data_IF_637779764792
#
_entry.id   IF_637779764792
#
_cell.length_a   1.000
_cell.length_b   1.000
_cell.length_c   1.000
_cell.angle_alpha   90.00
_cell.angle_beta   90.00
_cell.angle_gamma   90.00
#
_symmetry.space_group_name_H-M   'P 1'
#
loop_
_entity.id
_entity.type
_entity.pdbx_description
1 polymer ?
#
# COMPACT_ATOMS: atom_id res chain seq x y z
N UNK A 1 14.02 20.82 24.60
CA UNK A 1 14.52 19.68 25.53
C UNK A 1 13.86 18.07 24.66
N UNK A 2 14.06 17.75 24.17
CA UNK A 2 13.25 16.10 23.18
C UNK A 2 12.98 15.65 24.62
N UNK A 3 11.82 15.12 24.33
CA UNK A 3 11.32 13.84 25.66
C UNK A 3 12.41 12.41 25.25
N UNK A 4 13.25 12.63 26.83
CA UNK A 4 13.33 11.02 26.42
C UNK A 4 13.44 9.86 25.84
N UNK A 5 11.63 9.76 25.72
CA UNK A 5 11.25 8.74 24.27
C UNK A 5 11.19 8.91 23.17
N UNK A 6 11.23 10.15 22.81
CA UNK A 6 11.26 11.00 21.31
C UNK A 6 13.03 10.38 21.00
N UNK A 7 14.07 10.85 22.18
CA UNK A 7 15.26 10.60 21.55
C UNK A 7 15.64 9.15 21.52
N UNK A 8 14.98 8.29 22.18
CA UNK A 8 14.94 6.65 22.22
C UNK A 8 14.71 6.31 20.74
N UNK A 9 13.65 6.87 20.83
CA UNK A 9 12.80 6.01 18.94
C UNK A 9 13.25 6.71 17.90
N UNK A 10 14.26 8.35 17.71
CA UNK A 10 14.92 8.89 16.72
C UNK A 10 16.57 8.09 16.91
N UNK A 11 16.96 7.33 18.01
CA UNK A 11 17.82 6.44 18.41
C UNK A 11 17.30 4.83 17.08
N UNK A 12 16.67 4.51 17.30
CA UNK A 12 16.20 2.94 17.27
C UNK A 12 15.84 3.38 15.34
N UNK A 13 15.40 4.54 14.83
CA UNK A 13 14.95 4.87 13.76
C UNK A 13 16.29 5.05 12.86
N UNK A 14 17.57 5.59 13.46
CA UNK A 14 19.30 5.75 12.88
C UNK A 14 19.40 4.37 12.33
N UNK A 15 19.71 3.60 13.41
CA UNK A 15 20.03 2.03 13.54
C UNK A 15 19.30 1.30 12.71
N UNK A 16 17.98 1.42 12.29
CA UNK A 16 17.72 0.48 11.40
C UNK A 16 17.76 0.87 10.30
N UNK A 17 17.89 2.70 10.07
CA UNK A 17 18.26 3.27 8.42
C UNK A 17 19.57 3.13 8.47
N UNK A 18 20.42 2.72 8.98
CA UNK A 18 21.97 2.38 8.99
C UNK A 18 22.23 0.63 8.21
N UNK A 19 21.20 0.11 8.36
CA UNK A 19 21.08 -1.36 7.60
C UNK A 19 21.18 -1.38 6.24
N UNK A 20 21.58 -2.46 5.94
CA UNK A 20 21.03 -2.61 4.01
C UNK A 20 19.70 -1.95 3.78
N UNK A 21 19.73 -1.27 3.06
CA UNK A 21 18.40 -0.42 2.71
C UNK A 21 18.06 -1.79 1.71
N UNK A 22 16.07 -1.69 1.09
CA UNK A 22 15.40 -2.31 1.32
C UNK A 22 15.18 -2.50 -0.48
N UNK A 23 16.81 -1.55 -0.99
CA UNK A 23 16.83 -1.31 -2.56
C UNK A 23 18.16 -2.02 -2.68
N UNK A 24 18.94 -2.78 -1.67
CA UNK A 24 20.10 -3.62 -1.73
C UNK A 24 19.89 -4.97 -1.68
N UNK A 25 18.77 -5.53 -2.88
CA UNK A 25 17.93 -7.29 -2.80
C UNK A 25 19.35 -7.99 -2.47
N UNK A 26 19.42 -9.34 -1.37
CA UNK A 26 20.03 -10.32 -1.75
C UNK A 26 18.93 -11.40 -1.03
N UNK A 27 18.09 -11.71 -2.60
CA UNK A 27 17.46 -13.11 -2.23
C UNK A 27 17.22 -13.96 -1.09
N UNK A 28 17.21 -14.37 -0.17
CA UNK A 28 17.48 -15.65 0.13
C UNK A 28 16.32 -15.35 2.18
N UNK A 29 15.86 -16.30 2.46
CA UNK A 29 14.93 -16.53 3.69
C UNK A 29 16.21 -16.81 4.73
N UNK A 30 17.02 -17.23 4.60
CA UNK A 30 17.97 -17.76 5.64
C UNK A 30 18.32 -16.93 6.79
N UNK A 31 18.62 -15.37 6.14
CA UNK A 31 18.57 -14.03 7.79
C UNK A 31 17.70 -14.57 8.28
N UNK A 32 16.61 -14.09 8.01
CA UNK A 32 15.13 -13.88 8.58
C UNK A 32 14.57 -15.31 8.91
N UNK A 33 14.98 -15.98 9.01
CA UNK A 33 14.73 -17.97 9.24
C UNK A 33 15.78 -17.68 10.42
N UNK A 34 16.88 -17.21 10.35
CA UNK A 34 17.73 -17.51 11.24
C UNK A 34 17.48 -16.40 12.72
N UNK A 35 16.79 -15.71 12.15
CA UNK A 35 16.54 -14.26 13.30
C UNK A 35 15.16 -15.22 14.33
N UNK A 36 14.08 -15.09 13.62
CA UNK A 36 12.57 -15.98 13.89
C UNK A 36 13.53 -17.41 14.99
N UNK A 37 14.00 -17.84 14.20
CA UNK A 37 14.03 -19.07 15.11
C UNK A 37 14.96 -19.15 16.53
N UNK A 38 15.85 -17.86 16.59
CA UNK A 38 15.96 -17.27 17.66
C UNK A 38 15.49 -17.06 18.70
N UNK A 39 14.74 -16.16 17.93
CA UNK A 39 13.11 -15.51 18.88
C UNK A 39 12.23 -16.91 19.05
N UNK A 40 12.58 -18.23 19.08
CA UNK A 40 11.30 -19.04 19.27
C UNK A 40 10.46 -19.28 18.54
N UNK A 41 10.43 -19.05 16.79
CA UNK A 41 9.58 -18.82 16.04
C UNK A 41 8.23 -17.82 16.03
N UNK A 42 8.27 -16.85 16.23
CA UNK A 42 7.17 -15.99 16.94
C UNK A 42 5.83 -15.81 16.02
N UNK A 43 6.30 -15.96 14.83
CA UNK A 43 5.60 -16.06 13.69
C UNK A 43 4.42 -17.02 13.37
N UNK A 44 4.88 -18.43 14.58
CA UNK A 44 4.20 -19.78 14.32
C UNK A 44 2.97 -19.73 15.33
N UNK A 45 3.05 -18.63 16.62
CA UNK A 45 1.83 -18.38 17.63
C UNK A 45 0.69 -18.01 16.72
N UNK A 46 0.50 -17.38 16.17
CA UNK A 46 -0.79 -17.00 15.53
C UNK A 46 -1.45 -16.95 13.96
N UNK A 47 -2.11 -17.56 13.39
CA UNK A 47 -2.86 -17.48 12.09
C UNK A 47 -2.42 -16.29 11.09
N UNK A 48 -2.22 -16.30 9.79
CA UNK A 48 -1.80 -15.05 9.07
C UNK A 48 -2.79 -15.10 7.49
N UNK A 49 -2.89 -14.14 7.05
CA UNK A 49 -3.17 -13.74 6.12
C UNK A 49 -2.19 -12.78 5.62
N UNK A 50 -2.00 -13.44 4.49
CA UNK A 50 -0.73 -13.04 3.61
C UNK A 50 -1.09 -12.57 2.46
N UNK A 51 -0.98 -11.24 1.79
CA UNK A 51 -1.11 -10.47 0.66
C UNK A 51 0.09 -9.90 -0.08
N UNK A 52 0.07 -10.28 -1.19
CA UNK A 52 0.92 -9.82 -2.47
C UNK A 52 0.40 -9.40 -3.72
N UNK A 53 0.80 -8.62 -4.83
CA UNK A 53 0.33 -7.80 -5.85
C UNK A 53 1.27 -6.78 -6.34
N UNK A 54 0.93 -6.07 -7.01
CA UNK A 54 1.51 -4.74 -7.39
C UNK A 54 0.56 -3.72 -6.45
N UNK A 55 -0.38 -3.47 -7.48
CA UNK A 55 -1.25 -2.63 -6.11
C UNK A 55 -2.55 -2.94 -5.62
N UNK A 56 -2.93 -2.52 -4.32
CA UNK A 56 -4.49 -2.82 -3.93
C UNK A 56 -3.67 -3.11 -2.39
N UNK A 57 -2.78 -4.04 -2.45
CA UNK A 57 -1.86 -5.02 -1.29
C UNK A 57 -2.43 -3.93 0.46
N UNK A 58 -2.12 -3.19 0.34
CA UNK A 58 -1.93 -2.03 1.76
C UNK A 58 -4.19 -1.84 1.55
N UNK A 59 -4.29 -1.12 0.76
CA UNK A 59 -5.93 -1.21 1.13
C UNK A 59 -6.38 -2.42 1.36
N UNK A 60 -6.49 -3.51 0.80
CA UNK A 60 -7.06 -4.61 0.64
C UNK A 60 -6.57 -5.09 2.23
N UNK A 61 -4.97 -5.22 2.68
CA UNK A 61 -4.97 -5.54 4.27
C UNK A 61 -5.75 -4.93 5.14
N UNK A 62 -5.79 -3.66 5.05
CA UNK A 62 -6.36 -2.79 5.95
C UNK A 62 -8.14 -3.46 6.02
N UNK A 63 -8.36 -3.21 4.96
CA UNK A 63 -9.94 -3.58 4.75
C UNK A 63 -9.99 -5.26 5.38
N UNK A 64 -8.93 -6.23 5.53
CA UNK A 64 -9.04 -7.34 5.90
C UNK A 64 -9.05 -7.05 7.46
N UNK A 65 -7.79 -6.18 8.25
CA UNK A 65 -7.98 -5.87 9.20
C UNK A 65 -9.52 -5.61 10.09
N UNK A 66 -10.11 -4.50 8.88
CA UNK A 66 -11.19 -3.87 9.84
C UNK A 66 -12.46 -4.75 10.40
N UNK A 67 -12.18 -5.85 9.07
CA UNK A 67 -13.39 -6.84 9.26
C UNK A 67 -13.03 -8.07 9.92
N UNK A 68 -11.50 -8.31 10.54
CA UNK A 68 -11.59 -8.90 11.54
C UNK A 68 -11.89 -8.03 12.70
N UNK A 69 -11.09 -7.23 13.04
CA UNK A 69 -11.54 -6.33 14.42
C UNK A 69 -13.15 -6.33 14.80
N UNK A 70 -13.62 -5.59 13.14
CA UNK A 70 -14.90 -5.45 13.76
C UNK A 70 -15.59 -7.20 14.21
N UNK A 71 -15.37 -7.88 13.84
CA UNK A 71 -15.49 -9.27 14.45
C UNK A 71 -15.44 -9.68 15.91
N UNK A 72 -14.37 -8.51 16.56
CA UNK A 72 -13.85 -8.46 17.44
C UNK A 72 -12.72 -9.57 17.76
N UNK A 73 -11.70 -9.25 16.86
CA UNK A 73 -10.45 -10.24 16.94
C UNK A 73 -9.64 -9.29 16.88
N UNK A 74 -8.43 -9.55 17.91
CA UNK A 74 -7.45 -8.94 18.46
C UNK A 74 -6.26 -9.28 16.95
N UNK A 75 -6.35 -8.20 16.35
CA UNK A 75 -5.13 -8.19 14.82
C UNK A 75 -3.91 -7.74 14.79
N UNK A 76 -2.66 -8.01 14.04
CA UNK A 76 -1.61 -7.44 13.87
C UNK A 76 -2.02 -7.15 12.48
N UNK A 77 -1.27 -6.38 12.43
CA UNK A 77 -1.11 -5.69 10.18
C UNK A 77 0.40 -5.78 10.06
N UNK A 78 1.25 -5.96 9.60
CA UNK A 78 2.27 -5.81 9.04
C UNK A 78 2.19 -4.69 7.50
N UNK A 79 2.45 -3.99 7.49
CA UNK A 79 2.46 -3.12 5.91
C UNK A 79 3.83 -2.37 5.46
N UNK A 80 4.01 -2.12 4.38
CA UNK A 80 4.90 -0.99 3.48
C UNK A 80 4.75 -0.61 2.30
N UNK A 81 5.28 0.41 1.90
CA UNK A 81 6.27 1.13 2.85
C UNK A 81 5.28 1.39 3.74
N UNK A 82 5.59 2.93 4.59
CA UNK A 82 5.15 4.00 5.70
C UNK A 82 4.97 4.78 4.84
N UNK A 83 4.08 5.65 5.54
CA UNK A 83 3.42 7.15 5.07
C UNK A 83 4.28 8.10 5.27
N UNK A 84 4.32 7.91 7.03
CA UNK A 84 5.16 9.38 7.59
C UNK A 84 6.22 8.70 8.79
N UNK A 85 5.65 7.98 9.55
CA UNK A 85 6.27 6.99 10.43
C UNK A 85 6.23 5.41 10.32
N UNK A 86 7.61 5.24 10.95
CA UNK A 86 7.81 3.63 10.85
C UNK A 86 7.14 3.25 11.63
N UNK A 87 6.55 3.13 12.67
CA UNK A 87 5.47 2.85 13.30
C UNK A 87 4.17 2.42 12.61
N UNK A 88 3.99 3.04 11.65
CA UNK A 88 2.77 2.55 10.73
C UNK A 88 3.09 1.24 10.12
N UNK A 89 4.48 0.64 9.82
CA UNK A 89 4.74 -0.71 9.30
C UNK A 89 4.29 -1.94 10.40
N UNK A 90 3.89 -1.78 12.01
CA UNK A 90 3.67 -2.62 12.99
C UNK A 90 2.20 -1.74 13.47
N UNK A 91 1.19 -2.39 13.36
CA UNK A 91 -0.19 -2.00 13.37
C UNK A 91 -0.52 -2.90 14.52
N UNK A 92 -1.23 -2.77 15.96
CA UNK A 92 -2.27 -3.53 16.43
C UNK A 92 -3.40 -3.24 16.71
N UNK A 93 -4.34 -3.94 16.41
CA UNK A 93 -5.73 -3.55 16.70
C UNK A 93 -6.05 -2.08 15.85
N UNK A 94 -5.56 -2.39 14.72
CA UNK A 94 -5.83 -0.80 14.15
C UNK A 94 -4.79 0.31 13.61
N UNK A 95 -4.21 -0.13 15.14
CA UNK A 95 -3.33 1.37 15.39
C UNK A 95 -1.98 1.09 15.47
N UNK A 96 -0.89 2.14 15.23
CA UNK A 96 0.21 2.26 14.77
C UNK A 96 0.77 1.42 16.07
N UNK A 97 1.82 0.86 16.35
CA UNK A 97 2.70 0.72 17.09
C UNK A 97 3.17 2.14 18.30
N UNK A 98 3.01 2.07 19.26
CA UNK A 98 3.61 3.58 19.75
C UNK A 98 5.27 3.43 19.64
N UNK A 99 5.54 4.83 19.71
CA UNK A 99 7.44 4.56 19.92
C UNK A 99 8.06 4.01 21.02
N UNK A 100 7.11 3.46 22.25
CA UNK A 100 7.37 3.14 23.59
C UNK A 100 7.47 1.47 22.78
N UNK A 101 6.41 1.13 22.41
CA UNK A 101 6.59 -0.13 21.98
C UNK A 101 7.35 -0.97 20.95
N UNK A 102 7.41 0.05 19.68
CA UNK A 102 8.53 -0.19 18.72
C UNK A 102 10.27 -0.05 19.20
N UNK A 103 10.40 0.94 20.43
CA UNK A 103 11.56 0.30 20.88
C UNK A 103 12.30 -0.20 21.92
N UNK A 104 10.96 -0.65 21.98
CA UNK A 104 10.98 -2.05 23.24
C UNK A 104 11.06 -3.15 22.42
N UNK A 105 10.42 -3.18 21.33
CA UNK A 105 10.49 -4.33 20.62
C UNK A 105 11.95 -4.55 20.03
N UNK A 106 12.28 -3.41 19.32
CA UNK A 106 13.48 -3.57 19.05
C UNK A 106 14.63 -3.76 19.73
N UNK A 107 14.52 -3.50 21.14
CA UNK A 107 16.12 -3.40 22.05
C UNK A 107 15.47 -5.35 22.44
N UNK A 108 14.50 -5.41 22.65
CA UNK A 108 14.53 -6.90 23.15
C UNK A 108 14.63 -7.82 22.36
N UNK A 109 14.72 -7.63 20.65
CA UNK A 109 15.29 -8.27 19.29
C UNK A 109 16.91 -8.03 18.62
N UNK A 110 17.61 -7.14 19.72
CA UNK A 110 19.11 -6.20 19.51
C UNK A 110 20.17 -7.37 19.47
N UNK A 111 19.85 -8.30 20.56
CA UNK A 111 20.97 -9.11 20.89
C UNK A 111 20.96 -10.47 19.64
N UNK A 112 19.62 -10.88 19.12
CA UNK A 112 19.85 -11.45 18.22
C UNK A 112 20.24 -11.38 17.13
N UNK A 113 19.62 -9.66 16.27
CA UNK A 113 19.93 -9.94 15.20
C UNK A 113 21.91 -9.61 15.02
N UNK A 114 22.57 -9.12 16.21
CA UNK A 114 23.78 -8.94 16.10
C UNK A 114 24.41 -10.54 15.89
N UNK A 115 24.03 -11.43 16.72
CA UNK A 115 24.17 -13.00 16.44
C UNK A 115 24.26 -13.43 15.11
N UNK A 116 22.83 -13.00 14.06
CA UNK A 116 22.64 -13.12 13.23
C UNK A 116 23.66 -12.40 11.67
N UNK A 117 23.92 -11.25 12.27
CA UNK A 117 24.37 -10.61 11.26
C UNK A 117 26.22 -11.51 11.15
N UNK A 118 26.55 -11.63 12.60
CA UNK A 118 27.52 -12.23 12.54
C UNK A 118 28.04 -13.95 12.03
N UNK A 119 27.30 -14.32 11.59
CA UNK A 119 26.89 -15.61 11.21
C UNK A 119 26.44 -16.10 10.24
N UNK A 120 26.21 -14.98 9.24
CA UNK A 120 25.62 -15.10 7.68
C UNK A 120 26.44 -14.37 6.99
N UNK A 121 26.69 -14.34 5.89
CA UNK A 121 27.50 -13.68 4.95
C UNK A 121 27.12 -12.49 4.77
N UNK A 122 26.29 -11.59 5.27
CA UNK A 122 25.42 -10.58 4.99
C UNK A 122 24.43 -10.11 6.37
N UNK A 123 24.48 -9.03 6.87
CA UNK A 123 23.63 -8.52 8.10
C UNK A 123 22.21 -8.81 7.50
N UNK A 124 21.77 -8.63 8.38
CA UNK A 124 19.91 -8.41 8.07
C UNK A 124 19.74 -7.08 7.04
N UNK A 125 18.77 -6.66 6.31
CA UNK A 125 18.24 -5.95 5.93
C UNK A 125 17.74 -4.87 6.86
N UNK A 126 17.62 -3.76 6.64
CA UNK A 126 16.36 -3.15 7.08
C UNK A 126 15.05 -3.49 6.75
N UNK A 127 14.56 -4.44 5.85
CA UNK A 127 13.32 -5.22 6.17
C UNK A 127 13.08 -6.03 6.31
N UNK A 128 14.38 -6.90 6.72
CA UNK A 128 14.42 -8.26 7.82
C UNK A 128 14.06 -7.91 8.93
N UNK A 129 14.82 -6.71 9.25
CA UNK A 129 14.88 -6.67 10.67
C UNK A 129 13.76 -6.03 11.31
N UNK A 130 12.69 -5.00 10.61
CA UNK A 130 11.20 -4.63 10.66
C UNK A 130 10.23 -5.50 10.53
N UNK A 131 10.53 -6.39 9.60
CA UNK A 131 9.81 -7.98 9.19
C UNK A 131 9.89 -8.56 11.02
N UNK A 132 10.91 -9.07 11.53
CA UNK A 132 11.25 -9.53 12.67
C UNK A 132 10.71 -9.10 13.72
N UNK A 133 10.76 -7.33 13.94
CA UNK A 133 10.15 -6.99 14.84
C UNK A 133 8.58 -6.92 14.80
N UNK A 134 7.97 -6.92 13.86
CA UNK A 134 6.67 -7.29 13.45
C UNK A 134 5.65 -8.61 14.11
N UNK A 135 6.89 -9.72 13.80
CA UNK A 135 6.47 -10.89 13.61
C UNK A 135 6.60 -11.10 16.05
N UNK A 136 7.83 -10.28 16.83
CA UNK A 136 7.53 -10.69 18.14
C UNK A 136 6.93 -9.53 18.55
N UNK A 137 6.60 -8.45 18.20
CA UNK A 137 5.20 -7.67 18.64
C UNK A 137 3.79 -8.59 18.45
N UNK A 138 3.71 -9.18 17.51
CA UNK A 138 2.49 -9.54 16.90
C UNK A 138 2.18 -10.90 18.29
N UNK A 139 3.54 -11.55 18.60
CA UNK A 139 3.46 -12.60 19.76
C UNK A 139 3.12 -11.88 20.70
N UNK A 140 4.40 -10.98 21.28
CA UNK A 140 3.87 -10.01 22.73
C UNK A 140 2.59 -10.10 22.86
N UNK A 141 1.69 -8.95 21.57
CA UNK A 141 0.50 -8.49 21.51
C UNK A 141 -0.44 -9.84 22.07
N UNK A 142 -0.47 -10.84 22.00
CA UNK A 142 -0.79 -12.07 21.70
C UNK A 142 -1.88 -11.80 20.79
N UNK A 143 -2.13 -11.49 19.05
CA UNK A 143 -2.86 -11.34 18.45
C UNK A 143 -3.72 -12.93 18.29
N UNK A 144 -4.94 -12.52 17.68
CA UNK A 144 -5.62 -13.56 17.42
C UNK A 144 -5.42 -14.10 15.90
N UNK A 145 -5.00 -13.54 14.97
CA UNK A 145 -4.39 -13.10 13.53
C UNK A 145 -3.47 -12.07 13.02
N UNK A 146 -2.83 -12.17 12.38
CA UNK A 146 -1.93 -11.43 12.03
C UNK A 146 -2.59 -11.38 10.09
N UNK A 147 -2.32 -9.86 9.74
CA UNK A 147 -2.25 -9.22 7.97
C UNK A 147 -1.36 -8.96 7.76
N UNK A 148 -0.34 -9.93 6.93
CA UNK A 148 1.00 -9.50 6.64
C UNK A 148 0.74 -9.23 5.09
N UNK A 149 1.37 -7.65 4.30
CA UNK A 149 1.67 -7.58 3.36
C UNK A 149 3.13 -8.02 2.97
N UNK A 150 3.33 -8.62 1.69
CA UNK A 150 4.30 -8.52 1.15
C UNK A 150 5.55 -7.16 0.64
N UNK A 151 6.37 -7.17 0.92
CA UNK A 151 7.26 -6.04 0.79
C UNK A 151 7.73 -5.88 -1.01
N UNK A 152 7.94 -6.94 -1.47
CA UNK A 152 8.57 -7.12 -2.58
C UNK A 152 8.77 -8.79 -3.23
N UNK A 153 7.52 -8.96 -4.04
CA UNK A 153 8.11 -10.30 -4.65
C UNK A 153 7.08 -11.41 -4.25
N UNK A 154 7.29 -12.35 -3.22
CA UNK A 154 6.91 -13.27 -2.87
C UNK A 154 7.09 -14.27 -2.07
N UNK A 155 7.97 -15.16 -3.34
CA UNK A 155 8.88 -16.47 -2.60
C UNK A 155 9.90 -16.37 -1.22
N UNK A 156 10.94 -14.82 -1.96
CA UNK A 156 12.13 -14.73 -1.49
C UNK A 156 11.63 -13.47 -0.32
N UNK A 157 10.42 -13.04 -0.44
CA UNK A 157 10.05 -12.11 0.32
C UNK A 157 10.16 -12.40 1.90
N UNK A 158 11.00 -10.97 2.83
CA UNK A 158 11.05 -11.66 4.54
C UNK A 158 10.44 -12.10 5.30
N UNK A 159 8.42 -11.84 4.86
CA UNK A 159 7.41 -11.73 5.52
C UNK A 159 7.39 -13.32 4.97
N UNK A 160 7.54 -14.22 4.05
CA UNK A 160 7.66 -15.62 3.31
C UNK A 160 7.80 -16.58 4.48
N UNK A 161 8.14 -16.49 5.50
CA UNK A 161 8.98 -17.21 6.73
C UNK A 161 7.47 -18.07 7.28
N UNK A 162 6.20 -17.30 6.97
CA UNK A 162 4.67 -17.42 7.58
C UNK A 162 4.46 -19.01 6.55
N UNK A 163 3.76 -19.46 7.10
CA UNK A 163 2.43 -20.51 6.15
C UNK A 163 1.15 -20.06 6.27
N UNK A 164 0.95 -18.93 5.85
CA UNK A 164 -0.27 -18.12 5.91
C UNK A 164 -1.96 -19.14 5.49
N UNK A 165 -2.40 -18.93 6.27
CA UNK A 165 -3.76 -19.67 5.69
C UNK A 165 -4.54 -19.60 4.56
N UNK A 166 -4.56 -18.13 4.47
CA UNK A 166 -4.96 -17.31 3.68
C UNK A 166 -4.35 -16.84 2.50
N UNK A 167 -4.05 -16.61 1.54
CA UNK A 167 -2.68 -15.98 0.79
C UNK A 167 -3.95 -15.04 -0.60
N UNK A 168 -3.73 -13.83 -0.10
CA UNK A 168 -4.32 -13.38 -0.97
C UNK A 168 -3.28 -12.39 -2.24
N UNK A 169 -3.81 -12.93 -3.89
CA UNK A 169 -2.89 -11.97 -4.90
C UNK A 169 -3.86 -11.00 -5.23
N UNK A 170 -3.44 -9.74 -5.51
CA UNK A 170 -4.38 -8.50 -5.37
C UNK A 170 -3.63 -8.61 -7.12
N UNK A 171 -4.36 -7.28 -8.04
CA UNK A 171 -3.87 -6.74 -9.45
C UNK A 171 -2.19 -7.33 -9.48
N UNK A 172 -1.69 -7.97 -10.63
CA UNK A 172 -0.40 -8.04 -11.04
C UNK A 172 0.19 -7.07 -11.71
N UNK A 173 0.97 -6.25 -12.09
CA UNK A 173 1.39 -5.14 -13.55
C UNK A 173 2.58 -5.49 -12.93
N UNK A 174 3.12 -4.59 -13.80
CA UNK A 174 4.84 -4.33 -14.01
C UNK A 174 5.25 -2.96 -12.83
N UNK A 175 6.01 -3.83 -11.90
CA UNK A 175 6.99 -2.69 -10.94
C UNK A 175 8.12 -3.62 -10.94
N UNK A 176 8.79 -2.27 -9.85
CA UNK A 176 10.29 -3.27 -9.51
C UNK A 176 11.10 -4.00 -10.94
N UNK A 177 11.47 -3.72 -11.93
CA UNK A 177 11.21 -4.56 -13.10
C UNK A 177 12.85 -4.99 -13.29
N UNK A 178 13.71 -4.31 -12.26
CA UNK A 178 14.97 -4.21 -12.33
C UNK A 178 15.05 -5.64 -11.51
N UNK A 179 14.13 -5.99 -10.58
CA UNK A 179 14.36 -7.05 -9.96
C UNK A 179 13.39 -8.48 -10.52
N UNK A 180 12.18 -7.89 -10.56
CA UNK A 180 11.12 -9.03 -10.68
C UNK A 180 10.47 -9.30 -12.29
N UNK A 181 11.82 -8.75 -13.58
CA UNK A 181 11.67 -9.13 -14.62
C UNK A 181 9.87 -7.97 -15.25
N UNK A 182 10.33 -8.18 -16.52
CA UNK A 182 9.67 -7.02 -17.17
C UNK A 182 8.23 -7.25 -17.58
N UNK A 183 8.14 -8.74 -17.48
CA UNK A 183 6.61 -8.89 -18.07
C UNK A 183 6.04 -9.50 -16.65
N UNK A 184 4.89 -9.12 -16.34
CA UNK A 184 3.61 -9.69 -15.37
C UNK A 184 3.53 -10.73 -15.35
N UNK A 185 3.53 -11.89 -16.23
CA UNK A 185 4.43 -12.94 -16.31
C UNK A 185 5.30 -13.53 -15.10
N UNK A 186 6.24 -12.59 -15.26
CA UNK A 186 7.38 -13.39 -14.70
C UNK A 186 7.35 -12.48 -12.86
N UNK A 187 6.73 -11.57 -12.87
CA UNK A 187 6.16 -11.17 -11.66
C UNK A 187 5.55 -11.92 -10.97
N UNK A 188 4.54 -12.47 -11.63
CA UNK A 188 3.76 -13.32 -11.14
C UNK A 188 4.04 -14.51 -10.51
N UNK A 189 5.38 -14.97 -11.34
CA UNK A 189 6.17 -16.42 -10.35
C UNK A 189 6.65 -15.87 -9.17
N UNK A 190 6.86 -14.96 -8.81
CA UNK A 190 7.92 -14.36 -7.61
C UNK A 190 6.31 -14.47 -6.66
N UNK A 191 4.87 -13.77 -7.25
CA UNK A 191 4.05 -13.61 -5.93
C UNK A 191 3.09 -14.66 -6.09
N UNK A 192 3.20 -15.81 -6.87
CA UNK A 192 2.96 -17.12 -6.68
C UNK A 192 3.58 -17.48 -5.43
N UNK A 193 4.60 -17.30 -4.98
CA UNK A 193 5.37 -18.22 -4.11
C UNK A 193 4.82 -17.89 -2.76
N UNK A 194 3.90 -16.94 -2.29
CA UNK A 194 3.39 -17.19 -1.27
C UNK A 194 1.94 -18.06 -0.52
N UNK A 195 1.44 -18.74 -2.16
CA UNK A 195 0.31 -19.54 -2.02
C UNK A 195 1.27 -21.32 -1.32
N UNK A 196 0.46 -21.69 -0.11
CA UNK A 196 1.76 -22.45 0.01
C UNK A 196 0.70 -24.01 -0.07
N UNK A 197 1.39 -24.95 0.57
CA UNK A 197 0.41 -26.44 0.47
C UNK A 197 -0.67 -26.10 2.13
N UNK A 198 -1.99 -26.03 1.82
CA UNK A 198 -2.67 -26.11 2.61
C UNK A 198 -3.63 -25.02 3.04
N UNK A 199 -2.84 -23.47 2.23
CA UNK A 199 -3.36 -22.70 2.09
C UNK A 199 -4.53 -22.15 1.52
N UNK A 200 -5.31 -20.88 1.35
CA UNK A 200 -6.52 -20.96 0.32
C UNK A 200 -6.26 -19.86 -0.06
N UNK A 201 -6.33 -19.53 -1.59
CA UNK A 201 -5.99 -18.47 -2.28
C UNK A 201 -6.94 -17.82 -2.84
N UNK A 202 -7.04 -16.48 -2.63
CA UNK A 202 -7.55 -15.23 -2.98
C UNK A 202 -7.53 -14.88 -4.07
N UNK A 203 -7.57 -14.91 -5.50
CA UNK A 203 -6.87 -14.37 -6.31
C UNK A 203 -7.41 -13.34 -6.92
N UNK A 204 -7.26 -11.76 -6.66
CA UNK A 204 -7.64 -10.98 -8.03
C UNK A 204 -8.00 -10.99 -9.38
N UNK A 205 -8.97 -10.45 -10.08
CA UNK A 205 -9.36 -10.73 -11.59
C UNK A 205 -7.62 -10.40 -11.99
N UNK A 206 -7.20 -10.82 -12.91
CA UNK A 206 -5.59 -10.74 -13.56
C UNK A 206 -5.89 -10.83 -15.28
N UNK A 207 -4.69 -10.68 -15.70
CA UNK A 207 -4.57 -10.69 -16.85
C UNK A 207 -4.76 -12.08 -17.05
N UNK A 208 -5.03 -12.87 -18.30
CA UNK A 208 -4.61 -14.28 -18.82
C UNK A 208 -3.12 -14.77 -18.50
N UNK A 209 -2.14 -13.98 -19.21
CA UNK A 209 -1.10 -14.71 -18.77
C UNK A 209 -0.50 -14.89 -16.74
N UNK A 210 -0.85 -14.09 -16.34
CA UNK A 210 -0.90 -13.87 -14.99
C UNK A 210 -1.49 -14.82 -14.26
N UNK A 211 -3.13 -15.33 -14.91
CA UNK A 211 -4.01 -16.03 -14.30
C UNK A 211 -3.06 -17.32 -14.23
N UNK A 212 -3.22 -17.58 -15.81
CA UNK A 212 -2.07 -19.03 -16.05
C UNK A 212 -1.36 -19.26 -15.11
N UNK A 213 -0.41 -18.57 -14.89
CA UNK A 213 0.98 -18.58 -13.60
C UNK A 213 0.19 -19.24 -12.33
N UNK A 214 -0.87 -17.99 -11.73
CA UNK A 214 -1.52 -18.27 -10.14
C UNK A 214 -2.08 -19.69 -9.60
N UNK A 215 -2.84 -20.33 -11.65
CA UNK A 215 -3.72 -21.26 -11.66
C UNK A 215 -2.76 -22.56 -11.74
N UNK A 216 -1.71 -22.73 -12.05
CA UNK A 216 -0.46 -23.40 -11.86
C UNK A 216 0.04 -23.61 -10.68
N UNK A 217 0.40 -22.16 -10.03
CA UNK A 217 0.59 -22.57 -8.42
C UNK A 217 -0.21 -23.30 -7.94
N UNK A 218 -1.38 -23.04 -7.36
CA UNK A 218 -2.37 -23.56 -6.76
C UNK A 218 -2.68 -24.66 -7.13
N UNK A 219 -2.71 -25.36 -8.25
CA UNK A 219 -2.73 -26.81 -8.62
C UNK A 219 -1.21 -27.72 -8.12
N UNK A 220 -0.38 -26.97 -8.45
CA UNK A 220 1.07 -27.90 -7.68
C UNK A 220 0.86 -27.84 -6.61
N UNK A 221 0.89 -27.31 -5.76
CA UNK A 221 0.71 -27.12 -3.87
C UNK A 221 -0.98 -27.54 -3.58
N UNK A 222 -1.90 -27.78 -4.33
CA UNK A 222 -3.47 -28.41 -4.02
C UNK A 222 -4.23 -27.57 -3.07
N UNK A 223 -3.64 -25.99 -3.22
CA UNK A 223 -4.37 -25.19 -2.27
C UNK A 223 -6.18 -24.94 -3.10
N UNK A 224 -7.01 -24.36 -1.85
CA UNK A 224 -8.09 -24.24 -1.78
C UNK A 224 -8.11 -22.72 -2.85
N UNK A 225 -9.15 -22.04 -3.64
CA UNK A 225 -8.78 -21.15 -4.79
C UNK A 225 -10.19 -20.46 -4.48
N UNK A 226 -10.36 -18.89 -4.65
CA UNK A 226 -11.19 -18.28 -5.06
C UNK A 226 -10.73 -17.28 -6.16
N UNK A 227 -11.58 -16.82 -7.18
CA UNK A 227 -11.36 -15.92 -7.91
C UNK A 227 -12.04 -14.79 -8.50
N UNK A 228 -11.88 -13.95 -8.48
CA UNK A 228 -12.72 -12.83 -8.84
C UNK A 228 -13.66 -12.92 -9.77
N UNK A 229 -14.63 -12.50 -9.56
CA UNK A 229 -15.44 -12.69 -11.26
C UNK A 229 -16.38 -13.60 -11.19
N UNK A 230 -15.45 -14.78 -10.96
CA UNK A 230 -16.53 -16.22 -10.79
C UNK A 230 -17.15 -16.80 -9.29
N UNK A 231 -16.49 -16.84 -8.08
CA UNK A 231 -16.63 -16.89 -6.77
C UNK A 231 -17.34 -15.83 -6.04
N UNK A 232 -16.45 -14.55 -5.96
CA UNK A 232 -16.57 -13.28 -5.08
C UNK A 232 -16.33 -12.41 -6.21
N UNK A 233 -16.64 -11.04 -5.58
CA UNK A 233 -17.02 -9.51 -6.24
C UNK A 233 -17.58 -9.13 -6.70
N UNK A 234 -17.52 -7.54 -7.06
CA UNK A 234 -18.70 -6.71 -6.89
C UNK A 234 -19.57 -7.13 -7.45
N UNK A 235 -20.69 -6.79 -7.27
CA UNK A 235 -22.17 -7.49 -8.17
C UNK A 235 -23.02 -5.57 -8.39
N UNK A 236 -22.93 -4.74 -7.47
CA UNK A 236 -22.97 -3.27 -7.93
C UNK A 236 -22.46 -2.24 -7.22
N UNK A 237 -22.12 -1.14 -7.87
CA UNK A 237 -21.48 -0.30 -7.28
C UNK A 237 -21.99 1.18 -7.79
N UNK A 238 -22.12 2.08 -6.88
CA UNK A 238 -23.18 3.28 -6.81
C UNK A 238 -21.73 4.42 -6.50
N UNK A 239 -21.52 5.64 -7.11
CA UNK A 239 -20.47 5.96 -6.61
C UNK A 239 -20.93 7.46 -5.95
N UNK A 240 -20.53 7.70 -4.99
CA UNK A 240 -21.09 8.73 -4.28
C UNK A 240 -20.74 10.19 -2.98
N UNK A 241 -20.89 10.61 -2.58
CA UNK A 241 -20.36 11.71 -1.73
C UNK A 241 -19.28 11.37 -1.37
N UNK A 242 -18.28 11.00 -0.91
CA UNK A 242 -17.27 10.95 0.00
C UNK A 242 -17.05 9.06 0.08
N UNK A 243 -17.46 8.46 -1.26
CA UNK A 243 -17.33 7.46 -1.34
C UNK A 243 -18.18 6.52 -1.97
N UNK A 244 -18.42 5.22 -1.95
CA UNK A 244 -19.22 4.71 -3.04
C UNK A 244 -20.05 3.84 -2.06
N UNK A 245 -21.41 3.03 -2.68
CA UNK A 245 -21.98 2.40 -1.84
C UNK A 245 -22.19 0.92 -2.92
N UNK A 246 -21.77 -0.19 -2.46
CA UNK A 246 -21.57 -1.32 -2.90
C UNK A 246 -22.90 -2.61 -2.09
N UNK A 247 -22.89 -3.43 -3.49
CA UNK A 247 -23.08 -4.62 -3.20
C UNK A 247 -21.80 -5.83 -3.41
N UNK A 248 -21.80 -6.88 -2.74
CA UNK A 248 -20.55 -7.49 -2.43
C UNK A 248 -20.77 -8.62 -2.84
N UNK A 249 -20.97 -9.31 -3.33
CA UNK A 249 -20.63 -10.99 -3.85
C UNK A 249 -19.46 -11.61 -3.05
N UNK A 250 -19.27 -12.50 -1.75
CA UNK A 250 -18.71 -13.30 -0.95
C UNK A 250 -18.37 -14.76 -1.23
N UNK A 251 -18.06 -15.29 -0.74
CA UNK A 251 -18.21 -16.52 -0.96
C UNK A 251 -19.20 -17.25 -0.15
N UNK A 252 -19.36 -16.69 0.47
CA UNK A 252 -20.51 -17.57 1.58
C UNK A 252 -21.97 -16.83 1.09
N UNK A 253 -21.88 -15.60 1.13
CA UNK A 253 -23.34 -14.67 0.53
C UNK A 253 -22.93 -13.94 0.01
N UNK A 254 -24.10 -12.68 -0.13
CA UNK A 254 -24.50 -11.30 -0.91
C UNK A 254 -24.58 -10.39 0.35
N UNK A 255 -23.49 -9.40 0.14
CA UNK A 255 -23.68 -8.51 1.41
C UNK A 255 -24.24 -6.65 0.61
N UNK A 256 -25.25 -6.27 0.85
CA UNK A 256 -25.82 -5.37 0.19
C UNK A 256 -25.60 -4.04 0.67
N UNK A 257 -25.88 -2.86 0.18
CA UNK A 257 -25.62 -1.65 1.13
C UNK A 257 -24.47 -1.41 1.96
N UNK A 258 -23.16 -1.80 1.34
CA UNK A 258 -21.84 -1.67 1.77
C UNK A 258 -21.27 -0.35 1.63
N UNK A 259 -21.19 0.57 2.34
CA UNK A 259 -20.89 1.85 2.64
C UNK A 259 -19.16 1.77 2.18
N UNK A 260 -17.99 2.36 1.69
CA UNK A 260 -16.97 2.35 1.50
C UNK A 260 -16.43 3.65 1.20
N UNK A 261 -15.99 4.05 2.03
CA UNK A 261 -15.75 6.10 2.53
C UNK A 261 -14.27 5.93 1.28
N UNK A 262 -13.65 5.46 0.59
CA UNK A 262 -12.87 5.48 -0.99
C UNK A 262 -13.28 5.42 -2.09
N UNK A 263 -12.61 6.08 -3.31
CA UNK A 263 -12.90 6.63 -4.18
C UNK A 263 -12.37 5.52 -5.46
N UNK A 264 -13.38 5.38 -6.53
CA UNK A 264 -12.37 4.59 -7.38
C UNK A 264 -13.07 3.06 -7.08
N UNK A 265 -12.99 2.32 -8.82
CA UNK A 265 -13.60 1.20 -9.16
C UNK A 265 -12.08 0.07 -8.13
N UNK A 266 -11.30 0.66 -8.54
CA UNK A 266 -9.99 -0.51 -7.47
C UNK A 266 -9.94 -0.76 -6.11
N UNK A 267 -10.91 0.35 -5.47
CA UNK A 267 -11.13 0.04 -4.01
C UNK A 267 -12.30 -0.60 -3.85
N UNK A 268 -13.65 -0.67 -4.55
CA UNK A 268 -14.50 -1.75 -4.24
C UNK A 268 -13.93 -2.97 -4.58
N UNK A 269 -13.18 -3.37 -5.84
CA UNK A 269 -12.45 -4.36 -6.28
C UNK A 269 -11.66 -5.17 -4.71
N UNK A 270 -10.50 -4.22 -4.62
CA UNK A 270 -10.04 -4.44 -3.13
C UNK A 270 -10.96 -4.95 -1.85
N UNK A 271 -11.98 -4.41 -1.67
CA UNK A 271 -13.14 -4.34 -0.92
C UNK A 271 -13.72 -6.19 -0.86
N UNK A 272 -14.13 -6.17 -2.40
CA UNK A 272 -14.65 -8.15 -2.64
C UNK A 272 -13.24 -8.93 -2.43
N UNK A 273 -11.83 -8.48 -2.85
CA UNK A 273 -10.76 -9.73 -2.24
C UNK A 273 -10.75 -9.68 -0.52
N UNK A 274 -10.72 -8.48 0.20
CA UNK A 274 -11.13 -8.60 1.52
C UNK A 274 -11.88 -9.23 2.57
N UNK A 275 -13.24 -9.42 1.46
CA UNK A 275 -14.49 -9.96 2.16
C UNK A 275 -14.01 -11.47 2.05
N UNK A 276 -13.93 -11.93 0.73
CA UNK A 276 -13.58 -13.18 0.32
C UNK A 276 -12.44 -13.67 1.03
N UNK A 277 -11.13 -13.14 1.47
CA UNK A 277 -9.89 -13.80 2.26
C UNK A 277 -10.72 -13.70 3.98
N UNK A 278 -11.57 -13.12 4.03
CA UNK A 278 -12.20 -12.79 5.40
C UNK A 278 -12.62 -14.16 5.84
N UNK A 279 -14.36 -14.20 4.88
CA UNK A 279 -14.62 -15.47 4.80
C UNK A 279 -14.02 -17.00 4.50
N UNK A 280 -13.00 -16.77 3.30
CA UNK A 280 -12.11 -18.08 3.66
C UNK A 280 -11.60 -18.55 5.33
N UNK A 281 -10.97 -17.34 5.88
CA UNK A 281 -9.97 -17.57 6.91
C UNK A 281 -10.88 -18.04 7.75
N UNK A 282 -12.36 -17.64 7.67
CA UNK A 282 -13.36 -18.42 8.85
C UNK A 282 -14.20 -19.23 8.14
N UNK A 283 -13.26 -20.20 7.45
CA UNK A 283 -14.12 -21.62 6.75
C UNK A 283 -15.12 -21.12 5.78
N UNK A 284 -15.28 -20.29 5.41
CA UNK A 284 -15.99 -19.98 3.89
C UNK A 284 -17.46 -19.80 4.55
N UNK A 285 -17.79 -18.80 6.02
CA UNK A 285 -19.57 -19.43 6.41
C UNK A 285 -19.55 -17.28 6.28
N UNK A 286 -20.78 -17.48 6.59
CA UNK A 286 -21.87 -16.13 6.27
C UNK A 286 -20.94 -15.22 6.96
N UNK A 287 -20.66 -13.98 6.79
CA UNK A 287 -20.37 -12.74 7.84
C UNK A 287 -21.73 -12.33 8.41
N UNK A 288 -21.51 -11.50 9.73
CA UNK A 288 -22.90 -10.99 9.67
C UNK A 288 -22.88 -9.49 8.96
N UNK A 289 -23.86 -9.18 8.51
CA UNK A 289 -24.25 -7.97 7.50
C UNK A 289 -23.99 -6.43 8.01
N UNK A 290 -23.80 -6.78 9.47
CA UNK A 290 -23.91 -5.26 10.30
C UNK A 290 -22.51 -5.23 10.17
N UNK A 291 -21.68 -6.47 10.52
CA UNK A 291 -20.07 -6.48 10.77
C UNK A 291 -19.68 -6.06 9.46
N UNK A 292 -20.47 -6.27 8.56
CA UNK A 292 -19.12 -6.31 7.21
C UNK A 292 -19.62 -4.68 7.06
N UNK A 293 -21.09 -3.97 6.90
CA UNK A 293 -21.08 -2.43 6.74
C UNK A 293 -20.64 -1.71 7.99
N UNK A 294 -20.03 -2.15 9.16
CA UNK A 294 -19.67 -1.54 10.21
C UNK A 294 -17.65 -1.56 9.56
N UNK A 295 -17.44 -2.72 9.21
CA UNK A 295 -16.22 -2.65 9.01
C UNK A 295 -15.91 -1.64 7.79
N UNK A 296 -16.13 -2.18 6.95
CA UNK A 296 -15.93 -0.95 5.77
C UNK A 296 -16.13 0.17 5.70
N UNK A 297 -17.33 0.52 6.12
CA UNK A 297 -17.59 2.21 6.39
C UNK A 297 -16.66 3.09 7.38
N UNK A 298 -15.67 2.67 8.08
CA UNK A 298 -14.63 2.69 8.88
C UNK A 298 -13.62 2.78 8.22
N UNK A 299 -13.44 2.25 7.16
CA UNK A 299 -11.87 2.23 6.63
C UNK A 299 -11.22 3.52 6.03
N UNK A 300 -9.96 4.05 6.63
CA UNK A 300 -9.52 5.14 6.11
C UNK A 300 -8.38 4.31 5.03
N UNK A 301 -7.35 5.25 4.25
CA UNK A 301 -6.19 4.30 3.42
C UNK A 301 -5.86 5.60 3.35
N UNK A 302 -5.20 6.24 4.03
CA UNK A 302 -4.03 7.42 3.74
C UNK A 302 -3.31 7.20 2.54
N UNK A 303 -3.49 8.72 1.90
CA UNK A 303 -2.55 8.33 0.37
C UNK A 303 -3.10 8.12 -0.24
N UNK A 304 -4.65 7.37 -0.59
CA UNK A 304 -5.31 6.89 -1.39
C UNK A 304 -6.61 7.70 -2.01
N UNK A 305 -6.51 9.04 -2.76
CA UNK A 305 -7.46 9.69 -3.00
C UNK A 305 -8.20 10.48 -2.06
N UNK A 306 -6.66 10.76 -1.01
CA UNK A 306 -6.92 11.48 0.47
C UNK A 306 -7.32 12.73 0.53
N UNK A 307 -8.43 13.26 0.81
CA UNK A 307 -9.26 14.80 0.44
C UNK A 307 -8.21 15.33 1.91
N UNK A 308 -7.54 16.48 1.97
CA UNK A 308 -6.65 16.66 2.87
C UNK A 308 -6.83 18.14 2.98
N UNK A 309 -6.85 19.21 2.26
CA UNK A 309 -7.42 20.38 2.05
C UNK A 309 -8.85 20.80 1.69
N UNK A 310 -9.71 21.57 1.91
CA UNK A 310 -10.78 21.40 1.18
C UNK A 310 -11.08 22.84 0.23
N UNK A 311 -10.44 23.99 0.68
CA UNK A 311 -9.92 25.18 -0.46
C UNK A 311 -8.97 25.53 -0.64
N UNK A 312 -7.74 25.35 -2.00
CA UNK A 312 -8.65 24.50 -2.50
C UNK A 312 -8.61 23.61 -2.28
N UNK A 313 -9.12 22.34 -3.08
CA UNK A 313 -8.96 21.17 -2.72
C UNK A 313 -8.07 20.63 -2.71
N UNK A 314 -7.41 19.66 -2.05
CA UNK A 314 -6.29 19.25 -2.27
C UNK A 314 -6.49 17.46 -1.83
N UNK A 315 -6.17 17.07 -3.13
CA UNK A 315 -5.97 15.16 -2.70
C UNK A 315 -4.36 14.94 -2.71
N UNK A 316 -4.50 13.60 -2.04
CA UNK A 316 -3.30 12.91 -2.19
C UNK A 316 -3.46 11.48 -2.57
N UNK A 317 -2.60 11.29 -3.84
CA UNK A 317 -2.86 9.45 -3.80
C UNK A 317 -1.46 9.60 -4.68
N UNK A 318 -0.97 7.77 -4.38
CA UNK A 318 0.88 7.17 -3.59
C UNK A 318 0.74 6.67 -4.89
N UNK A 319 -0.27 6.70 -5.92
CA UNK A 319 0.62 5.99 -7.52
C UNK A 319 1.62 6.62 -7.42
N UNK A 320 2.31 5.40 -8.29
CA UNK A 320 3.79 5.68 -8.51
C UNK A 320 4.51 4.29 -9.60
N UNK A 321 3.26 3.85 -10.67
CA UNK A 321 3.74 2.79 -11.45
C UNK A 321 2.45 2.96 -12.62
N UNK A 322 2.55 3.02 -13.75
CA UNK A 322 1.26 3.39 -14.84
C UNK A 322 0.15 2.83 -14.36
N UNK A 323 -0.03 1.22 -14.16
CA UNK A 323 -1.41 1.32 -13.41
C UNK A 323 -1.88 1.63 -12.49
N UNK A 324 -1.01 1.82 -11.30
CA UNK A 324 -1.48 3.02 -10.20
C UNK A 324 -1.90 4.63 -10.50
N UNK A 325 -1.43 5.16 -11.94
CA UNK A 325 -1.36 6.22 -12.36
C UNK A 325 -2.62 6.24 -13.21
N UNK A 326 -3.53 4.96 -13.79
CA UNK A 326 -4.57 5.07 -14.68
C UNK A 326 -5.34 4.73 -13.80
N UNK A 327 -5.54 4.26 -12.71
CA UNK A 327 -6.72 4.01 -11.22
C UNK A 327 -6.49 5.26 -10.49
N UNK A 328 -6.09 5.70 -10.55
CA UNK A 328 -5.55 7.19 -9.48
C UNK A 328 -6.54 8.53 -11.06
N UNK A 329 -6.03 8.36 -11.80
CA UNK A 329 -6.57 9.36 -12.51
C UNK A 329 -8.13 9.04 -13.01
N UNK A 330 -8.96 7.73 -13.54
CA UNK A 330 -9.70 7.27 -13.36
C UNK A 330 -10.99 7.65 -12.55
N UNK A 331 -10.62 7.10 -11.18
CA UNK A 331 -11.17 7.69 -9.70
C UNK A 331 -10.95 8.93 -9.62
N UNK A 332 -10.08 9.92 -9.98
CA UNK A 332 -10.44 11.37 -9.72
C UNK A 332 -11.40 12.25 -10.81
N UNK A 333 -11.35 12.04 -11.81
CA UNK A 333 -12.35 12.15 -12.57
C UNK A 333 -13.98 11.62 -12.08
N UNK A 334 -13.96 10.06 -11.72
CA UNK A 334 -15.04 9.97 -11.15
C UNK A 334 -15.68 10.42 -10.19
N UNK A 335 -15.06 10.86 -9.27
CA UNK A 335 -14.86 11.34 -7.75
C UNK A 335 -15.23 13.10 -7.32
N UNK A 336 -14.29 13.37 -8.59
CA UNK A 336 -14.25 15.25 -8.51
C UNK A 336 -14.24 15.77 -9.81
N UNK A 337 -15.18 16.76 -9.84
CA UNK A 337 -15.57 17.83 -10.64
C UNK A 337 -14.69 18.99 -10.75
N UNK A 338 -13.23 18.48 -10.97
CA UNK A 338 -12.17 19.58 -10.71
C UNK A 338 -11.94 20.53 -12.11
N UNK A 339 -12.08 21.51 -12.41
CA UNK A 339 -11.95 22.43 -13.58
C UNK A 339 -10.84 23.76 -13.08
N UNK A 340 -9.83 23.87 -13.18
CA UNK A 340 -9.17 22.97 -13.59
C UNK A 340 -8.39 21.91 -12.67
N UNK A 341 -7.74 20.75 -13.17
CA UNK A 341 -7.21 19.32 -12.38
C UNK A 341 -5.55 20.28 -12.57
N UNK A 342 -4.73 20.07 -11.31
CA UNK A 342 -3.59 20.55 -11.41
C UNK A 342 -2.89 19.48 -10.48
N UNK A 343 -1.60 19.04 -11.33
CA UNK A 343 -1.12 18.12 -11.05
C UNK A 343 0.65 18.42 -9.86
N UNK A 344 0.47 18.00 -8.53
CA UNK A 344 1.97 18.10 -7.90
C UNK A 344 2.64 16.48 -8.06
N UNK A 345 3.70 17.02 -8.62
CA UNK A 345 4.44 15.33 -9.22
C UNK A 345 5.75 14.69 -8.58
N UNK A 346 5.86 14.43 -7.91
CA UNK A 346 7.14 13.78 -7.81
C UNK A 346 7.47 12.43 -7.74
N UNK A 347 8.49 11.63 -8.16
CA UNK A 347 8.81 10.56 -8.56
C UNK A 347 10.37 9.83 -8.33
N UNK A 348 10.83 8.75 -7.49
CA UNK A 348 11.35 8.33 -7.86
C UNK A 348 12.05 7.75 -9.22
N UNK A 349 13.36 8.12 -9.85
CA UNK A 349 14.50 7.51 -10.58
C UNK A 349 14.05 6.25 -11.27
N UNK A 350 13.67 5.64 -10.57
CA UNK A 350 13.75 4.12 -11.27
C UNK A 350 12.32 3.63 -11.68
N UNK A 351 11.35 4.15 -11.58
CA UNK A 351 9.87 4.46 -12.25
C UNK A 351 9.89 4.59 -13.61
N UNK A 352 9.02 4.09 -14.65
CA UNK A 352 8.75 4.34 -15.55
C UNK A 352 7.65 5.91 -15.95
N UNK A 353 8.63 7.06 -15.95
CA UNK A 353 8.09 8.52 -15.26
C UNK A 353 6.88 8.28 -17.26
N UNK A 354 8.13 8.46 -17.78
CA UNK A 354 6.94 8.54 -19.31
C UNK A 354 5.65 7.82 -19.48
N UNK A 355 5.32 7.03 -18.97
CA UNK A 355 4.46 6.59 -18.60
C UNK A 355 3.24 7.00 -17.83
N UNK A 356 3.75 7.19 -16.49
CA UNK A 356 2.73 8.05 -15.37
C UNK A 356 2.41 8.95 -15.86
N UNK A 357 3.46 9.94 -16.47
CA UNK A 357 2.80 11.67 -17.19
C UNK A 357 2.10 11.35 -18.00
N UNK A 358 2.46 10.28 -19.28
CA UNK A 358 1.45 10.31 -19.80
C UNK A 358 0.20 9.98 -19.58
N UNK A 359 -0.19 9.02 -18.54
CA UNK A 359 -1.33 8.77 -18.44
C UNK A 359 -2.34 10.01 -17.32
N UNK A 360 -1.67 10.63 -16.88
CA UNK A 360 -2.15 11.75 -16.24
C UNK A 360 -2.49 13.43 -17.29
N UNK A 361 -1.52 13.23 -18.47
CA UNK A 361 -1.66 14.52 -19.52
C UNK A 361 -3.05 14.36 -19.54
N UNK A 362 -4.40 13.85 -19.86
CA UNK A 362 -5.42 14.12 -20.33
C UNK A 362 -6.35 14.82 -19.54
N UNK A 363 -6.03 14.60 -18.48
CA UNK A 363 -7.05 14.51 -16.53
C UNK A 363 -6.19 15.97 -16.01
N UNK A 364 -4.82 16.45 -16.45
CA UNK A 364 -4.43 17.55 -15.37
C UNK A 364 -4.46 18.89 -16.85
N UNK A 365 -5.00 20.14 -16.23
CA UNK A 365 -4.50 21.25 -17.03
C UNK A 365 -3.20 21.32 -16.82
N UNK A 366 -2.70 21.68 -16.10
CA UNK A 366 -0.61 21.89 -15.51
C UNK A 366 -0.34 21.00 -14.55
N UNK A 367 1.12 20.65 -14.95
CA UNK A 367 1.52 19.74 -13.86
C UNK A 367 2.55 20.48 -13.80
N UNK A 368 3.07 20.56 -11.87
CA UNK A 368 3.83 20.78 -10.92
C UNK A 368 5.21 19.99 -11.45
N UNK A 369 6.19 19.16 -11.05
CA UNK A 369 7.18 19.03 -11.20
C UNK A 369 8.18 19.37 -10.19
N UNK A 370 8.06 18.61 -9.20
CA UNK A 370 8.95 18.93 -7.72
C UNK A 370 9.73 17.01 -7.35
N UNK A 371 10.72 17.19 -6.84
CA UNK A 371 11.20 16.10 -6.14
C UNK A 371 11.07 15.91 -3.71
N UNK A 372 11.37 14.70 -3.94
CA UNK A 372 10.86 14.49 -2.62
C UNK A 372 12.43 14.24 -1.92
N UNK A 373 12.98 14.11 -0.79
CA UNK A 373 14.02 14.15 -0.06
C UNK A 373 14.92 13.20 -0.23
N UNK A 374 13.92 12.35 -0.79
CA UNK A 374 15.13 10.64 -0.61
C UNK A 374 16.30 11.06 -1.93
N UNK A 375 17.63 10.82 -1.68
CA UNK A 375 18.49 10.26 -2.63
C UNK A 375 18.35 9.75 -4.34
N UNK A 376 17.07 9.18 -4.47
CA UNK A 376 16.55 8.34 -5.76
C UNK A 376 15.30 9.07 -6.03
N UNK A 377 14.98 10.33 -5.35
CA UNK A 377 13.83 11.02 -6.07
C UNK A 377 14.57 11.16 -7.24
N UNK A 378 13.69 11.30 -8.67
CA UNK A 378 14.01 11.91 -9.54
C UNK A 378 13.83 13.23 -9.16
N UNK A 379 15.54 14.15 -9.74
CA UNK A 379 15.06 15.50 -10.03
C UNK A 379 14.25 16.66 -10.76
N UNK A 380 13.71 17.75 -9.80
CA UNK A 380 12.58 18.53 -10.12
C UNK A 380 12.83 18.74 -11.68
N UNK A 381 13.66 18.99 -11.94
CA UNK A 381 14.72 19.71 -13.31
C UNK A 381 14.76 18.73 -14.55
N UNK A 382 14.91 17.63 -14.26
CA UNK A 382 15.09 16.28 -14.86
C UNK A 382 13.45 15.61 -15.55
N UNK A 383 12.42 15.87 -14.01
CA UNK A 383 11.46 15.54 -14.30
C UNK A 383 10.56 16.51 -15.45
N UNK A 384 10.83 17.75 -15.26
CA UNK A 384 10.27 18.93 -16.06
C UNK A 384 10.67 19.11 -17.33
N UNK A 385 12.04 18.47 -17.55
CA UNK A 385 12.10 17.98 -19.15
C UNK A 385 10.95 16.92 -19.90
N UNK A 386 11.57 16.05 -19.41
CA UNK A 386 10.40 14.70 -19.57
C UNK A 386 8.75 15.34 -19.77
N UNK A 387 8.42 16.51 -18.36
CA UNK A 387 7.34 16.33 -18.95
C UNK A 387 6.85 17.93 -19.54
N UNK A 388 7.82 18.54 -20.47
CA UNK A 388 7.58 19.14 -20.83
C UNK A 388 7.18 18.41 -22.87
N UNK A 389 7.81 17.26 -23.08
CA UNK A 389 7.44 16.75 -23.85
C UNK A 389 6.52 15.87 -24.40
N UNK A 390 5.74 16.22 -23.00
CA UNK A 390 4.22 15.14 -22.93
C UNK A 390 2.97 16.46 -23.05
N UNK A 391 3.47 17.17 -21.94
CA UNK A 391 2.35 18.24 -21.95
C UNK A 391 2.35 19.65 -22.18
N UNK A 392 3.74 19.72 -22.95
CA UNK A 392 3.89 21.04 -23.26
C UNK A 392 4.57 22.22 -22.71
N UNK A 393 5.97 23.18 -22.77
CA UNK A 393 6.23 23.97 -22.09
C UNK A 393 5.20 24.84 -20.97
N UNK A 394 4.07 25.09 -22.05
CA UNK A 394 3.20 26.13 -21.40
C UNK A 394 1.99 25.29 -20.56
N UNK A 395 2.26 24.46 -19.88
CA UNK A 395 1.41 23.63 -19.24
C UNK A 395 2.38 23.13 -17.81
N UNK A 396 3.88 23.20 -17.74
CA UNK A 396 4.83 22.35 -16.75
C UNK A 396 5.33 23.42 -15.69
N UNK A 397 5.41 23.28 -14.80
CA UNK A 397 5.88 24.31 -13.60
C UNK A 397 6.95 23.30 -13.20
N UNK A 398 8.17 23.46 -13.14
CA UNK A 398 9.00 23.07 -11.97
C UNK A 398 9.43 23.64 -10.45
N UNK A 399 9.32 23.21 -9.02
CA UNK A 399 9.54 23.65 -8.06
C UNK A 399 10.20 22.56 -7.39
N UNK A 400 11.43 22.65 -6.85
CA UNK A 400 12.49 21.47 -6.34
C UNK A 400 11.56 21.21 -4.84
N UNK A 401 11.04 22.18 -4.42
CA UNK A 401 10.29 22.31 -3.09
C UNK A 401 9.32 21.84 -3.09
N UNK A 402 8.78 20.78 -2.07
CA UNK A 402 7.50 19.92 -2.36
C UNK A 402 6.15 21.75 -1.71
N UNK A 403 6.97 22.22 -0.73
CA UNK A 403 5.73 22.96 -0.44
C UNK A 403 5.45 24.46 -1.32
N UNK A 404 7.06 24.62 -1.91
CA UNK A 404 6.77 25.66 -3.21
C UNK A 404 5.90 25.16 -4.22
N UNK A 405 5.80 24.23 -4.69
CA UNK A 405 5.10 23.38 -5.46
C UNK A 405 3.84 23.11 -5.11
N UNK A 406 3.24 23.27 -3.82
CA UNK A 406 2.56 22.89 -3.73
C UNK A 406 1.24 24.27 -3.35
N UNK A 407 1.91 25.34 -3.31
CA UNK A 407 1.64 26.18 -3.47
C UNK A 407 1.47 27.50 -4.95
N UNK A 408 2.52 26.84 -5.93
CA UNK A 408 1.76 27.12 -7.06
C UNK A 408 0.64 26.08 -7.57
N UNK A 409 0.40 25.27 -7.21
CA UNK A 409 -0.61 24.68 -7.97
C UNK A 409 -1.63 25.03 -7.20
N UNK A 410 -1.67 25.24 -6.13
CA UNK A 410 -2.88 25.91 -5.33
C UNK A 410 -3.44 27.58 -5.99
N UNK A 411 -2.20 28.00 -6.22
CA UNK A 411 -2.78 29.37 -6.97
C UNK A 411 -3.20 29.30 -8.70
N UNK A 412 -2.60 28.08 -9.29
CA UNK A 412 -3.15 27.72 -10.55
C UNK A 412 -4.52 27.45 -10.98
N UNK A 413 -4.76 26.17 -9.48
CA UNK A 413 -6.09 26.18 -9.48
C UNK A 413 -7.37 27.04 -8.80
N UNK A 414 -6.75 27.89 -8.36
CA UNK A 414 -7.93 29.37 -7.88
C UNK A 414 -8.00 30.47 -9.13
N UNK A 415 -6.66 30.08 -9.89
CA UNK A 415 -6.99 31.49 -11.03
C UNK A 415 -7.62 30.71 -12.34
N UNK A 416 -7.91 29.14 -12.74
CA UNK A 416 -8.26 28.78 -13.74
C UNK A 416 -9.89 28.76 -14.09
N UNK A 417 -10.34 29.65 -13.07
CA UNK A 417 -11.91 29.94 -13.08
C UNK A 417 -12.24 31.37 -13.96
N UNK A 418 -12.34 30.49 -15.42
CA UNK A 418 -12.68 31.60 -16.74
C UNK A 418 -13.93 32.14 -16.47
N UNK A 419 -14.06 33.70 -16.91
CA UNK A 419 -15.50 33.75 -17.32
C UNK A 419 -16.49 32.78 -17.15
N UNK A 420 -17.65 32.91 -16.51
CA UNK A 420 -18.56 32.25 -16.54
C UNK A 420 -18.41 30.74 -15.71
N UNK A 421 -17.50 29.97 -14.99
CA UNK A 421 -17.53 28.74 -14.56
C UNK A 421 -17.35 29.31 -12.42
N UNK A 422 -18.01 28.14 -11.82
CA UNK A 422 -18.01 28.38 -10.24
C UNK A 422 -16.53 28.94 -9.85
N UNK A 423 -16.64 29.96 -9.54
CA UNK A 423 -15.24 30.15 -8.72
C UNK A 423 -14.66 28.87 -7.95
N UNK A 424 -13.78 28.47 -7.35
CA UNK A 424 -13.31 27.24 -6.74
C UNK A 424 -13.09 26.09 -6.58
N UNK A 425 -13.54 25.42 -8.12
CA UNK A 425 -13.74 24.18 -8.77
C UNK A 425 -12.55 23.71 -8.83
N UNK A 426 -11.46 24.69 -9.35
CA UNK A 426 -10.33 24.19 -9.16
C UNK A 426 -9.76 22.68 -8.08
N UNK A 427 -8.71 21.64 -8.27
CA UNK A 427 -8.56 20.86 -7.40
C UNK A 427 -6.69 20.86 -8.08
N UNK A 428 -6.10 20.23 -6.68
CA UNK A 428 -4.49 19.50 -6.78
C UNK A 428 -4.69 18.12 -6.26
N UNK A 429 -4.17 17.61 -7.20
CA UNK A 429 -3.58 15.75 -6.72
C UNK A 429 -2.14 15.98 -6.77
N UNK A 430 -1.88 15.80 -5.70
CA UNK A 430 -0.44 15.44 -5.34
C UNK A 430 -0.31 13.81 -5.58
N UNK A 431 0.89 13.48 -6.18
CA UNK A 431 0.75 12.15 -6.83
C UNK A 431 2.78 11.92 -7.32
N UNK A 432 3.10 10.47 -7.64
CA UNK A 432 3.89 10.03 -8.10
C UNK A 432 4.49 9.08 -6.97
N UNK A 433 4.81 9.15 -5.79
CA UNK A 433 5.26 8.57 -4.71
C UNK A 433 5.17 8.74 -3.48
N UNK A 434 4.65 7.25 -2.92
CA UNK A 434 4.29 7.22 -1.79
C UNK A 434 5.21 8.03 -0.72
N UNK A 435 6.52 8.41 -0.90
CA UNK A 435 7.07 9.48 -0.16
C UNK A 435 6.94 10.89 -0.42
N UNK A 436 6.60 11.10 -1.53
CA UNK A 436 6.19 12.31 -1.85
C UNK A 436 4.90 12.60 -0.96
N UNK A 437 4.14 12.02 -1.30
CA UNK A 437 2.28 11.70 -0.93
C UNK A 437 2.51 12.07 0.33
N UNK A 438 3.59 11.19 1.58
CA UNK A 438 3.44 11.63 3.06
C UNK A 438 3.85 12.63 3.20
N UNK A 439 5.30 13.46 2.79
CA UNK A 439 5.89 14.69 2.90
C UNK A 439 4.84 15.73 2.52
N UNK A 440 3.79 15.43 1.26
CA UNK A 440 2.99 16.71 1.70
C UNK A 440 1.84 16.22 2.85
N UNK A 441 1.47 15.25 3.04
CA UNK A 441 0.67 15.30 4.30
C UNK A 441 1.35 15.28 5.60
N UNK A 442 2.59 15.81 5.99
CA UNK A 442 2.94 16.35 6.79
C UNK A 442 2.77 17.66 7.12
N UNK A 443 3.44 18.42 5.40
CA UNK A 443 3.35 20.06 5.07
C UNK A 443 2.00 20.48 5.74
N UNK A 444 0.52 19.54 5.04
CA UNK A 444 -0.51 20.13 5.24
C UNK A 444 -1.44 19.90 6.23
N UNK A 445 -0.59 19.33 7.29
CA UNK A 445 -1.18 18.49 8.84
C UNK A 445 -2.58 17.67 8.70
N UNK A 446 -2.17 16.56 8.05
CA UNK A 446 -3.06 15.57 7.68
C UNK A 446 -3.61 14.94 9.40
N UNK A 447 -5.07 14.71 9.48
CA UNK A 447 -5.10 13.99 10.90
C UNK A 447 -4.24 13.08 11.01
N UNK A 448 -3.38 12.81 12.27
CA UNK A 448 -2.98 11.89 13.15
C UNK A 448 -3.71 10.50 12.95
#
# INVERSE_FOLDING_TARGET
MTDPADAAYDDVQRALLARWPETRLEPSLDRIRALVHLLGDPQTTYPVIQLTGTNGKTSTGRMVDALLRQMGLRTGQFTSPHLESMTERINIDGEPASEEVFVRTYTDIAPYLEVVDRSQPHPLSFFETITGMAYAAFSDAPVDVAVVEVGMGGSWDATSVVDAQVSVVTPVAVDHASYLGERPADIAVEKAGIIKPGSFAVLAEQTPEVAEVLAARVAEVGAGVAVEGDQFGVTLRLPGVGGQMLTLQGLAAEYTEVFLPLHGEHQARNAGCALAAVEAFVGGIELDLDVVRGAFGEVASPGRLEVIRRSPVIVLDAAHNPAGAYAAAEAVQEAFSFSPLIGVVGVMADKAVDEILATFEPVMAHVVCTQNSLSRSLPADELGDIAEGIFGPDRVHVRRRLDDAIDVAAGLAEEGGSYGEALGSGGVLVTGSVITVGEARQLLGGPH
#
